data_IF_462312830137
#
_entry.id   IF_462312830137
#
_cell.length_a   1.000
_cell.length_b   1.000
_cell.length_c   1.000
_cell.angle_alpha   90.00
_cell.angle_beta   90.00
_cell.angle_gamma   90.00
#
_symmetry.space_group_name_H-M   'P 1'
#
loop_
_entity.id
_entity.type
_entity.pdbx_description
1 polymer ?
#
# COMPACT_ATOMS: atom_id res chain seq x y z
N UNK A 1 -6.29 -6.28 12.99
CA UNK A 1 -5.03 -5.67 12.68
C UNK A 1 -5.70 -3.99 13.01
N UNK A 2 -4.59 -3.26 12.77
CA UNK A 2 -4.42 -1.57 13.19
C UNK A 2 -3.88 -0.84 11.76
N UNK A 3 -4.95 -0.04 11.87
CA UNK A 3 -4.46 1.33 10.48
C UNK A 3 -4.56 2.40 11.08
N UNK A 4 -3.29 2.91 11.17
CA UNK A 4 -2.99 4.31 11.53
C UNK A 4 -3.44 5.00 10.14
N UNK A 5 -4.18 6.13 10.41
CA UNK A 5 -4.61 7.59 9.06
C UNK A 5 -4.31 9.07 10.23
N UNK A 6 -3.50 9.33 9.41
CA UNK A 6 -2.79 10.53 9.83
C UNK A 6 -3.63 11.19 8.67
N UNK A 7 -4.02 13.07 8.94
CA UNK A 7 -3.97 14.27 8.11
C UNK A 7 -2.83 15.27 8.40
N UNK A 8 -2.74 15.61 7.70
CA UNK A 8 -1.55 16.61 7.28
C UNK A 8 -1.68 18.15 6.92
N UNK A 9 -2.61 19.12 6.99
CA UNK A 9 -3.65 20.33 6.58
C UNK A 9 -4.37 19.38 5.88
N UNK A 10 -4.85 18.45 6.19
CA UNK A 10 -6.52 18.10 6.02
C UNK A 10 -6.87 17.35 7.09
N UNK A 11 -8.53 17.39 7.09
CA UNK A 11 -8.87 17.07 8.56
C UNK A 11 -9.45 15.53 7.84
N UNK A 12 -9.57 14.42 8.49
CA UNK A 12 -9.64 13.24 8.24
C UNK A 12 -11.11 13.11 8.75
N UNK A 13 -11.84 13.26 7.68
CA UNK A 13 -13.40 13.25 7.96
C UNK A 13 -13.71 11.58 8.01
N UNK A 14 -15.02 11.12 8.75
CA UNK A 14 -15.62 9.99 8.53
C UNK A 14 -15.66 9.39 7.24
N UNK A 15 -16.19 10.01 6.68
CA UNK A 15 -15.85 9.71 4.86
C UNK A 15 -14.81 9.33 4.30
N UNK A 16 -13.57 10.47 4.40
CA UNK A 16 -12.30 9.75 4.23
C UNK A 16 -11.91 8.59 4.97
N UNK A 17 -12.47 8.27 6.09
CA UNK A 17 -11.73 7.01 7.18
C UNK A 17 -12.25 5.69 6.23
N UNK A 18 -13.52 5.83 6.23
CA UNK A 18 -13.86 4.92 5.35
C UNK A 18 -13.79 4.69 4.32
N UNK A 19 -13.48 5.60 3.43
CA UNK A 19 -12.88 5.34 2.10
C UNK A 19 -11.38 4.56 2.24
N UNK A 20 -10.68 4.68 2.69
CA UNK A 20 -9.28 4.64 3.28
C UNK A 20 -9.11 2.60 3.70
N UNK A 21 -10.24 2.96 4.91
CA UNK A 21 -10.13 1.38 5.16
C UNK A 21 -10.94 0.63 4.64
N UNK A 22 -12.06 1.03 3.74
CA UNK A 22 -12.48 0.14 2.61
C UNK A 22 -10.81 -0.54 1.37
N UNK A 23 -10.27 0.88 1.21
CA UNK A 23 -9.41 -0.10 -0.03
C UNK A 23 -8.82 -0.92 0.45
N UNK A 24 -7.90 -0.05 1.63
CA UNK A 24 -6.89 -1.01 2.61
C UNK A 24 -7.16 -2.63 2.30
N UNK A 25 -8.66 -2.24 3.24
CA UNK A 25 -9.26 -4.02 3.04
C UNK A 25 -9.10 -4.66 2.63
N UNK A 26 -9.52 -4.06 1.47
CA UNK A 26 -8.62 -4.96 0.31
C UNK A 26 -7.27 -5.80 0.11
N UNK A 27 -6.67 -4.91 -0.40
CA UNK A 27 -4.84 -5.39 -0.15
C UNK A 27 -5.21 -6.24 0.98
N UNK A 28 -5.35 -5.82 2.38
CA UNK A 28 -4.51 -6.66 3.83
C UNK A 28 -5.74 -7.96 3.94
N UNK A 29 -6.73 -8.29 2.87
CA UNK A 29 -6.89 -9.78 2.91
C UNK A 29 -6.22 -10.77 2.13
N UNK A 30 -5.38 -9.87 1.40
CA UNK A 30 -4.49 -10.99 0.49
C UNK A 30 -3.09 -11.05 0.89
N UNK A 31 -2.78 -9.91 1.62
CA UNK A 31 -1.49 -9.75 1.82
C UNK A 31 -1.30 -10.90 3.74
N UNK A 32 -0.12 -11.92 3.39
CA UNK A 32 0.46 -12.37 4.32
C UNK A 32 1.12 -11.64 5.94
N UNK A 33 0.55 -11.77 6.73
CA UNK A 33 1.31 -11.44 8.14
C UNK A 33 1.22 -10.03 8.12
N UNK A 34 0.14 -9.25 7.81
CA UNK A 34 0.69 -7.81 8.21
C UNK A 34 0.64 -7.45 9.56
N UNK A 35 1.78 -6.82 9.77
CA UNK A 35 1.97 -5.87 10.87
C UNK A 35 1.17 -4.95 11.47
N UNK A 36 1.41 -3.59 10.75
CA UNK A 36 0.85 -2.72 10.53
C UNK A 36 0.62 -1.73 9.65
N UNK A 37 -0.25 -0.58 9.59
CA UNK A 37 -0.33 0.17 8.39
C UNK A 37 -0.31 1.39 8.55
N UNK A 38 0.26 2.48 8.28
CA UNK A 38 0.39 3.66 8.39
C UNK A 38 0.22 4.50 7.26
N UNK A 39 -1.08 5.04 7.13
CA UNK A 39 -1.50 6.45 6.07
C UNK A 39 -1.24 7.55 6.00
N UNK A 40 -0.64 8.57 5.25
CA UNK A 40 -0.61 9.76 6.15
C UNK A 40 -1.36 10.64 4.67
N UNK A 41 -2.55 11.06 4.38
CA UNK A 41 -3.06 11.84 3.44
C UNK A 41 -2.29 13.61 3.70
N UNK A 42 -1.97 13.92 3.04
CA UNK A 42 -1.44 15.71 3.05
C UNK A 42 -1.93 16.77 1.82
N UNK A 43 -2.60 18.10 2.37
CA UNK A 43 -3.04 18.67 0.89
C UNK A 43 -2.17 19.92 1.19
N UNK A 44 -1.72 20.09 0.20
CA UNK A 44 -0.47 21.73 0.06
C UNK A 44 -1.17 22.04 -1.25
N UNK A 45 -1.52 23.40 -1.33
CA UNK A 45 -2.49 23.79 -2.48
C UNK A 45 -3.52 23.35 -3.55
N UNK A 46 -2.86 22.90 -4.41
CA UNK A 46 -3.84 22.39 -5.56
C UNK A 46 -3.08 20.38 -5.20
N UNK A 47 -2.53 20.26 -4.46
CA UNK A 47 -2.10 18.96 -4.85
C UNK A 47 -2.47 18.47 -3.53
N UNK A 48 -3.25 16.88 -3.46
CA UNK A 48 -3.06 15.94 -2.80
C UNK A 48 -2.56 15.16 -2.75
N UNK A 49 -1.87 14.54 -1.45
CA UNK A 49 -0.97 13.53 -1.50
C UNK A 49 -1.50 12.17 -0.59
N UNK A 50 -1.83 11.05 -1.01
CA UNK A 50 -1.73 9.68 -0.21
C UNK A 50 -0.42 9.22 -0.43
N UNK A 51 -0.21 8.20 0.69
CA UNK A 51 0.97 8.10 0.99
C UNK A 51 0.92 6.96 2.40
N UNK A 52 1.27 5.66 1.98
CA UNK A 52 1.49 4.65 3.14
C UNK A 52 2.35 3.58 2.90
N UNK A 53 2.54 2.82 4.05
CA UNK A 53 3.59 2.34 4.58
C UNK A 53 2.83 1.10 4.95
N UNK A 54 2.94 -0.31 4.44
CA UNK A 54 2.69 -1.32 4.94
C UNK A 54 3.87 -2.24 5.58
N UNK A 55 3.84 -2.74 7.07
CA UNK A 55 4.89 -3.63 7.62
C UNK A 55 4.14 -5.00 7.59
N UNK A 56 4.91 -5.39 6.50
CA UNK A 56 4.72 -7.40 6.36
C UNK A 56 5.67 -8.14 7.22
N UNK A 57 5.69 -9.09 7.85
CA UNK A 57 7.10 -10.25 8.46
C UNK A 57 7.72 -10.32 7.12
N UNK A 58 9.08 -9.52 7.73
CA UNK A 58 9.84 -9.93 6.71
C UNK A 58 10.42 -8.74 5.56
N UNK A 59 8.88 -7.89 5.63
CA UNK A 59 9.24 -6.64 4.67
C UNK A 59 8.12 -5.53 4.46
N UNK A 60 9.16 -4.71 4.24
CA UNK A 60 8.01 -3.15 3.91
C UNK A 60 8.01 -3.02 2.69
N UNK A 61 6.63 -2.57 2.63
CA UNK A 61 6.29 -1.85 1.44
C UNK A 61 5.37 -0.67 1.87
N UNK A 62 6.09 0.75 0.73
CA UNK A 62 5.71 1.98 0.57
C UNK A 62 4.93 2.62 -0.85
N UNK A 63 4.49 3.37 -0.51
CA UNK A 63 3.90 3.94 -1.97
C UNK A 63 3.53 5.39 -1.28
N UNK A 64 3.47 6.25 -2.81
CA UNK A 64 2.70 7.34 -2.81
C UNK A 64 1.46 7.90 -3.90
N UNK A 65 1.19 8.25 -3.91
CA UNK A 65 0.40 8.82 -5.39
C UNK A 65 -0.13 10.33 -4.77
N UNK A 66 0.01 11.32 -6.18
CA UNK A 66 -0.80 12.77 -5.89
C UNK A 66 -1.69 12.86 -7.07
N UNK A 67 -2.40 13.66 -6.29
CA UNK A 67 -3.59 14.00 -7.41
C UNK A 67 -4.31 15.13 -7.00
N UNK A 68 -5.20 15.82 -7.61
CA UNK A 68 -5.92 16.82 -7.49
C UNK A 68 -6.80 16.85 -6.84
N UNK A 69 -7.40 15.79 -6.55
CA UNK A 69 -8.42 14.85 -5.91
C UNK A 69 -8.21 13.94 -4.79
N UNK A 70 -8.40 13.88 -3.65
CA UNK A 70 -7.76 13.07 -2.40
C UNK A 70 -8.43 11.43 -2.70
N UNK A 71 -9.45 11.60 -3.21
CA UNK A 71 -10.31 9.76 -3.48
C UNK A 71 -9.63 9.61 -4.52
N UNK A 72 -9.22 10.35 -5.25
CA UNK A 72 -8.15 9.55 -6.34
C UNK A 72 -6.57 9.32 -6.33
N UNK A 73 -5.95 9.89 -5.34
CA UNK A 73 -4.68 9.80 -5.11
C UNK A 73 -4.94 8.64 -4.18
N UNK A 74 -5.87 8.06 -3.17
CA UNK A 74 -6.25 7.06 -2.59
C UNK A 74 -5.76 5.85 -3.52
N UNK A 75 -6.90 6.24 -4.65
CA UNK A 75 -7.04 4.86 -5.45
C UNK A 75 -5.34 4.72 -5.72
N UNK A 76 -4.89 5.39 -6.43
CA UNK A 76 -3.96 5.52 -7.19
C UNK A 76 -2.65 4.60 -5.77
N UNK A 77 -2.95 5.14 -4.90
CA UNK A 77 -2.08 4.75 -3.74
C UNK A 77 -2.46 2.89 -3.75
N UNK A 78 -3.68 2.77 -3.69
CA UNK A 78 -3.71 1.47 -3.02
C UNK A 78 -3.93 0.43 -4.10
N UNK A 79 -3.91 1.26 -5.55
CA UNK A 79 -2.95 0.15 -6.61
C UNK A 79 -1.56 -0.18 -6.90
N UNK A 80 -1.36 0.81 -6.44
CA UNK A 80 0.72 0.98 -6.46
C UNK A 80 1.09 -0.50 -4.87
N UNK A 81 0.22 -0.35 -3.78
CA UNK A 81 0.38 -1.08 -2.94
C UNK A 81 0.24 -2.46 -3.03
N UNK A 82 -0.92 -2.56 -3.69
CA UNK A 82 -1.55 -4.08 -4.04
C UNK A 82 -0.39 -4.80 -4.82
N UNK A 83 0.51 -4.09 -5.68
CA UNK A 83 1.25 -4.83 -6.54
C UNK A 83 1.69 -4.68 -6.31
N UNK A 84 2.68 -3.92 -5.12
CA UNK A 84 3.29 -4.38 -4.34
C UNK A 84 3.45 -5.54 -2.95
N UNK A 85 2.25 -5.69 -3.00
CA UNK A 85 1.85 -6.32 -2.15
C UNK A 85 1.77 -8.30 -3.00
N UNK A 86 1.78 -8.20 -3.81
CA UNK A 86 1.06 -9.01 -4.76
C UNK A 86 2.70 -10.16 -5.48
N UNK A 87 3.38 -8.86 -5.61
CA UNK A 87 4.93 -9.19 -5.77
C UNK A 87 6.00 -9.58 -4.83
N UNK A 88 5.57 -9.32 -3.24
CA UNK A 88 5.99 -9.80 -2.38
C UNK A 88 5.77 -11.63 -2.05
N UNK A 89 4.05 -11.41 -2.03
CA UNK A 89 3.41 -12.75 -2.14
C UNK A 89 4.17 -13.67 -3.11
N UNK A 90 4.21 -13.44 -4.40
CA UNK A 90 4.57 -14.31 -5.28
C UNK A 90 6.45 -15.17 -5.22
N UNK A 91 7.25 -14.14 -4.69
CA UNK A 91 8.35 -14.39 -4.47
C UNK A 91 8.83 -15.02 -3.18
N UNK A 92 7.57 -14.78 -1.95
CA UNK A 92 7.23 -15.45 -1.00
C UNK A 92 6.65 -17.07 -1.11
N UNK A 93 5.60 -17.29 -1.59
CA UNK A 93 5.15 -18.37 -1.57
C UNK A 93 5.65 -19.68 -2.70
N UNK A 94 6.40 -19.09 -3.83
CA UNK A 94 7.39 -19.95 -4.31
C UNK A 94 8.79 -20.22 -4.25
N UNK A 95 9.59 -20.48 -3.76
CA UNK A 95 10.80 -20.75 -4.02
C UNK A 95 11.20 -20.87 -4.84
N UNK A 96 11.08 -22.14 -5.38
CA UNK A 96 11.34 -23.33 -6.62
C UNK A 96 11.14 -22.74 -7.73
N UNK A 97 9.91 -21.87 -7.81
CA UNK A 97 9.79 -21.03 -9.25
C UNK A 97 10.52 -19.63 -9.33
N UNK A 98 11.06 -19.34 -8.36
CA UNK A 98 11.99 -17.86 -7.89
C UNK A 98 13.47 -18.29 -8.51
N UNK A 99 13.89 -19.60 -8.08
CA UNK A 99 15.27 -20.15 -8.23
C UNK A 99 15.11 -20.51 -9.61
N UNK A 100 13.99 -21.23 -10.05
CA UNK A 100 14.24 -21.19 -11.55
C UNK A 100 14.21 -20.29 -12.94
N UNK A 101 13.69 -19.31 -12.12
CA UNK A 101 13.72 -17.50 -13.05
C UNK A 101 15.24 -17.47 -12.69
N UNK A 102 15.13 -17.32 -11.84
CA UNK A 102 16.85 -17.13 -11.39
C UNK A 102 17.89 -17.57 -12.20
N UNK A 103 18.08 -19.24 -12.50
CA UNK A 103 18.83 -20.06 -12.63
C UNK A 103 18.88 -19.47 -14.17
N UNK A 104 18.13 -19.20 -14.64
CA UNK A 104 18.12 -18.17 -15.74
C UNK A 104 18.51 -17.01 -15.80
N UNK A 105 18.17 -16.62 -15.13
CA UNK A 105 18.13 -15.69 -14.57
C UNK A 105 18.55 -15.25 -13.87
N UNK A 106 18.44 -15.57 -13.66
CA UNK A 106 18.55 -15.86 -13.24
C UNK A 106 18.50 -15.17 -13.42
N UNK A 107 18.65 -14.84 -13.26
CA UNK A 107 18.46 -14.86 -13.20
C UNK A 107 18.63 -14.42 -13.21
N UNK A 108 18.57 -14.67 -13.19
CA UNK A 108 18.71 -14.53 -13.28
C UNK A 108 18.08 -14.11 -12.56
#
# INVERSE_FOLDING_TARGET
>A
MQVNLSGHHVDITPALRSYVEKKLGRILRHADRVIDVHCTLTVEKLRQQAEATLRLAGATVHATAVHDDMYAAIDLLTDKLDEQVRRHKEKHRDPQAARHRHGAELSP
#
